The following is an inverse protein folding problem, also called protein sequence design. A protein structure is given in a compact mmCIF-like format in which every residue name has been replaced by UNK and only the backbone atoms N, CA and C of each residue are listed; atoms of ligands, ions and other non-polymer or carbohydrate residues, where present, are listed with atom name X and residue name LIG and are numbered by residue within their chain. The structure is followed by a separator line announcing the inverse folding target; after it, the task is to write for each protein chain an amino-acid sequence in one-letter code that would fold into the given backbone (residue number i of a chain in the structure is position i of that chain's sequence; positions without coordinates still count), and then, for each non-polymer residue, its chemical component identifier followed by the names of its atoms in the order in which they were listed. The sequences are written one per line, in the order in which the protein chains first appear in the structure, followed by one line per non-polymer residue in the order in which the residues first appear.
data_IF_353177454509
#
_entry.id   IF_353177454509
#
_cell.length_a   1.000
_cell.length_b   1.000
_cell.length_c   1.000
_cell.angle_alpha   90.00
_cell.angle_beta   90.00
_cell.angle_gamma   90.00
#
_symmetry.space_group_name_H-M   'P 1'
#
loop_
_entity.id
_entity.type
_entity.pdbx_description
1 polymer ?
#
# COMPACT_ATOMS: atom_id res chain seq x y z
N UNK A 1 -33.00 18.74 6.49
CA UNK A 1 -32.07 18.19 6.48
C UNK A 1 -31.03 18.28 5.90
N UNK A 2 -29.73 19.01 6.37
CA UNK A 2 -28.28 19.24 5.46
C UNK A 2 -27.71 17.69 4.87
N UNK A 3 -27.94 17.66 3.92
CA UNK A 3 -27.15 17.02 3.31
C UNK A 3 -25.84 16.40 3.74
N UNK A 4 -25.73 15.53 4.25
CA UNK A 4 -24.40 14.93 4.56
C UNK A 4 -22.94 14.62 3.72
N UNK A 5 -22.11 15.34 3.67
CA UNK A 5 -21.01 15.88 2.87
C UNK A 5 -20.66 13.71 2.31
N UNK A 6 -20.81 13.19 1.28
CA UNK A 6 -20.60 12.29 0.61
C UNK A 6 -19.20 11.86 1.59
N UNK A 7 -18.55 10.56 1.99
CA UNK A 7 -17.71 10.24 2.77
C UNK A 7 -16.81 9.59 1.39
N UNK A 8 -15.79 10.07 0.88
CA UNK A 8 -14.65 9.91 -0.02
C UNK A 8 -13.65 8.98 0.66
N UNK A 9 -13.36 7.80 0.21
CA UNK A 9 -12.67 7.02 0.56
C UNK A 9 -10.97 6.96 -0.50
N UNK A 10 -10.15 7.35 0.44
CA UNK A 10 -8.40 7.18 -0.28
C UNK A 10 -8.09 5.42 -0.25
N UNK A 11 -8.04 5.01 -1.54
CA UNK A 11 -7.45 3.54 -1.59
C UNK A 11 -6.05 3.86 -2.07
N UNK A 12 -5.05 3.18 -1.34
CA UNK A 12 -3.89 3.01 -1.56
C UNK A 12 -2.99 1.64 -1.92
N UNK A 13 -2.86 1.32 -2.90
CA UNK A 13 -2.53 -0.08 -3.22
C UNK A 13 -0.70 -0.60 -2.54
N UNK A 14 -0.47 -1.57 -2.54
CA UNK A 14 1.09 -2.18 -1.75
C UNK A 14 1.89 -1.82 -3.30
N UNK A 15 3.05 -1.56 -3.30
CA UNK A 15 4.20 -1.84 -3.88
C UNK A 15 5.85 -1.63 -3.81
N UNK A 16 6.15 -1.77 -2.90
CA UNK A 16 7.12 -1.26 -1.94
C UNK A 16 7.74 0.32 -2.37
N UNK A 17 9.25 0.76 -2.83
CA UNK A 17 9.59 2.03 -3.41
C UNK A 17 8.71 1.96 -4.86
N UNK A 18 7.84 1.73 -5.39
CA UNK A 18 6.70 2.07 -6.03
C UNK A 18 5.60 3.18 -5.43
N UNK A 19 5.49 3.28 -4.26
CA UNK A 19 4.57 3.74 -3.85
C UNK A 19 4.61 5.09 -3.35
N UNK A 20 6.25 5.58 -3.73
CA UNK A 20 6.30 7.09 -4.74
C UNK A 20 5.81 7.98 -5.15
N UNK A 21 4.86 6.49 -6.43
CA UNK A 21 4.22 7.41 -7.52
C UNK A 21 2.97 7.82 -6.66
N UNK A 22 2.56 7.46 -5.88
CA UNK A 22 1.21 7.77 -4.69
C UNK A 22 1.23 9.15 -4.38
N UNK A 23 2.51 9.36 -3.79
CA UNK A 23 2.94 11.05 -3.38
C UNK A 23 2.57 11.85 -4.43
N UNK A 24 3.62 11.43 -5.44
CA UNK A 24 3.06 12.33 -6.77
C UNK A 24 2.02 12.75 -7.28
N UNK A 25 0.96 11.72 -6.76
CA UNK A 25 -0.59 11.88 -7.49
C UNK A 25 -1.12 12.90 -6.22
N UNK A 26 -0.61 12.40 -4.88
CA UNK A 26 -1.63 13.36 -3.65
C UNK A 26 -0.82 14.52 -3.75
N UNK A 27 0.92 14.84 -4.29
CA UNK A 27 0.84 16.17 -4.40
C UNK A 27 0.17 17.24 -5.51
N UNK A 28 0.08 16.39 -6.99
CA UNK A 28 -0.94 17.43 -7.67
C UNK A 28 -2.16 17.55 -7.35
N UNK A 29 -3.00 16.78 -6.50
CA UNK A 29 -4.26 16.89 -5.83
C UNK A 29 -4.14 18.37 -4.76
N UNK A 30 -2.94 18.04 -4.00
CA UNK A 30 -2.66 19.21 -3.20
C UNK A 30 -2.48 20.63 -3.33
N UNK A 31 -2.29 20.90 -4.95
CA UNK A 31 -1.79 22.26 -5.27
C UNK A 31 -3.26 22.77 -5.79
N UNK A 32 -4.23 22.06 -6.34
CA UNK A 32 -5.09 22.95 -6.41
C UNK A 32 -6.62 23.09 -5.28
N UNK A 33 -6.36 21.71 -4.54
CA UNK A 33 -7.17 21.32 -3.75
C UNK A 33 -7.07 22.36 -2.53
N UNK A 34 -8.32 23.29 -1.84
CA UNK A 34 -7.87 24.20 -1.21
C UNK A 34 -6.90 24.40 0.53
N UNK A 35 -6.12 25.95 0.58
CA UNK A 35 -5.06 25.31 1.24
C UNK A 35 -5.17 25.58 3.17
N UNK A 36 -6.83 26.10 3.06
CA UNK A 36 -6.93 25.90 5.04
C UNK A 36 -8.54 24.72 4.79
N UNK A 37 -8.25 23.65 4.34
CA UNK A 37 -9.23 22.61 4.51
C UNK A 37 -8.65 21.63 5.30
N UNK A 38 -9.98 20.72 5.66
CA UNK A 38 -9.68 19.47 5.89
C UNK A 38 -9.70 18.19 4.63
N UNK A 39 -8.91 17.20 4.86
CA UNK A 39 -8.92 16.11 3.10
C UNK A 39 -10.30 16.01 2.75
N UNK A 40 -9.97 15.91 1.48
CA UNK A 40 -11.26 15.57 0.90
C UNK A 40 -11.55 14.20 1.35
N UNK A 41 -10.42 13.40 1.40
CA UNK A 41 -11.40 11.83 1.81
C UNK A 41 -11.46 11.85 3.75
N UNK A 42 -12.41 10.78 3.87
CA UNK A 42 -12.74 10.94 5.37
C UNK A 42 -12.51 9.45 5.70
N UNK A 43 -12.32 8.52 4.90
CA UNK A 43 -11.88 7.01 4.95
C UNK A 43 -10.91 7.22 4.07
N UNK A 44 -9.13 6.06 4.77
CA UNK A 44 -8.13 5.83 3.92
C UNK A 44 -8.01 4.36 4.21
N UNK A 45 -7.47 3.70 3.16
CA UNK A 45 -7.24 2.60 3.12
C UNK A 45 -6.35 1.74 2.61
N UNK A 46 -5.07 1.07 3.04
CA UNK A 46 -4.25 1.25 2.66
C UNK A 46 -3.44 -0.25 2.90
N UNK A 47 -2.63 -0.99 1.86
CA UNK A 47 -2.09 -2.12 1.86
C UNK A 47 -0.93 -2.22 2.16
N UNK A 48 0.20 -2.57 2.69
CA UNK A 48 2.21 -2.63 2.38
C UNK A 48 2.53 -1.07 2.84
N UNK A 49 3.08 -0.67 1.75
CA UNK A 49 3.68 0.89 1.39
C UNK A 49 2.39 1.68 1.31
N UNK A 50 1.72 1.71 0.91
CA UNK A 50 0.14 2.16 0.27
C UNK A 50 -0.66 2.59 1.97
N UNK A 51 -0.13 1.65 2.82
CA UNK A 51 -0.36 1.56 4.53
C UNK A 51 0.16 2.91 5.36
N UNK A 52 1.00 3.00 5.01
CA UNK A 52 2.09 3.72 5.39
C UNK A 52 1.90 5.47 4.71
N UNK A 53 1.88 5.42 3.69
CA UNK A 53 1.49 6.57 2.99
C UNK A 53 0.19 7.07 3.49
N UNK A 54 -1.24 6.15 3.81
CA UNK A 54 -2.50 6.44 4.19
C UNK A 54 -2.26 6.86 5.43
N UNK A 55 -1.82 6.32 6.84
CA UNK A 55 -1.51 6.66 8.26
C UNK A 55 -1.10 7.86 8.06
N UNK A 56 0.30 8.49 7.62
CA UNK A 56 1.53 9.81 7.30
C UNK A 56 0.30 10.83 6.78
N UNK A 57 -0.93 10.09 6.38
CA UNK A 57 -1.86 11.90 5.60
C UNK A 57 -3.02 11.59 6.37
N UNK A 58 -3.43 10.58 6.75
CA UNK A 58 -4.87 10.55 7.97
C UNK A 58 -4.26 11.41 8.99
N UNK A 59 -3.27 11.10 9.71
CA UNK A 59 -2.88 12.25 10.82
C UNK A 59 -2.93 13.35 10.82
N UNK A 60 -2.71 13.91 9.49
CA UNK A 60 -3.27 15.53 8.54
C UNK A 60 -4.57 15.66 8.49
N UNK A 61 -5.59 14.44 8.74
CA UNK A 61 -6.61 15.32 7.55
C UNK A 61 -7.53 16.40 8.06
N UNK A 62 -7.01 17.25 9.15
CA UNK A 62 -7.55 18.83 9.46
C UNK A 62 -6.78 19.41 8.53
N UNK A 63 -5.44 19.28 7.65
CA UNK A 63 -4.65 20.41 6.89
C UNK A 63 -3.70 19.71 5.88
N UNK A 64 -4.77 18.87 4.93
CA UNK A 64 -4.46 17.90 3.73
C UNK A 64 -3.06 18.42 2.87
N UNK A 65 -2.76 20.02 2.29
CA UNK A 65 -1.85 20.02 2.18
C UNK A 65 -0.04 20.03 2.63
N UNK A 66 -0.70 20.41 4.58
CA UNK A 66 0.64 20.17 5.08
C UNK A 66 0.93 18.44 5.25
N UNK A 67 -0.16 17.29 5.49
CA UNK A 67 0.17 16.04 5.65
C UNK A 67 1.00 15.49 4.05
N UNK A 68 0.66 16.01 3.02
CA UNK A 68 0.68 16.19 1.72
C UNK A 68 2.50 16.23 1.45
N UNK A 69 2.94 17.52 2.25
CA UNK A 69 3.77 17.95 1.82
C UNK A 69 4.95 17.18 2.74
N UNK A 70 4.68 16.63 4.08
CA UNK A 70 5.45 16.32 4.73
C UNK A 70 5.66 15.02 4.35
N UNK A 71 4.73 14.49 3.81
CA UNK A 71 4.88 12.70 2.96
C UNK A 71 6.16 12.92 1.78
N UNK A 72 5.46 14.00 0.77
CA UNK A 72 6.92 13.81 -0.22
C UNK A 72 8.10 14.53 0.75
N UNK A 73 8.21 15.11 1.65
CA UNK A 73 9.95 15.43 2.15
C UNK A 73 10.30 14.33 3.21
N UNK A 74 9.74 13.33 3.21
CA UNK A 74 10.09 11.87 3.79
C UNK A 74 10.39 11.30 2.78
N UNK A 75 9.72 10.96 1.69
CA UNK A 75 9.92 10.11 0.63
C UNK A 75 10.86 10.68 -0.36
N UNK A 76 11.28 11.83 -0.61
CA UNK A 76 12.09 12.87 -1.79
C UNK A 76 13.46 12.40 -0.80
N UNK A 77 13.59 12.06 0.05
CA UNK A 77 14.77 11.75 0.98
C UNK A 77 15.15 10.51 1.52
N UNK A 78 14.23 9.60 1.03
CA UNK A 78 14.16 8.08 1.77
C UNK A 78 15.26 7.52 0.69
N UNK A 79 16.08 6.72 1.73
CA UNK A 79 17.58 5.42 1.80
C UNK A 79 17.11 4.40 1.89
N UNK A 80 18.11 3.19 0.92
CA UNK A 80 17.68 2.20 1.24
C UNK A 80 18.02 1.59 3.08
N UNK A 81 18.75 2.31 2.84
CA UNK A 81 19.42 1.79 4.67
C UNK A 81 18.76 2.84 5.45
N UNK A 82 17.51 3.22 5.28
CA UNK A 82 16.67 3.49 6.20
C UNK A 82 14.93 2.65 6.32
N UNK A 83 15.32 1.75 5.38
CA UNK A 83 14.06 0.91 5.24
C UNK A 83 14.68 -0.55 5.36
N UNK A 84 16.01 -1.04 5.16
CA UNK A 84 16.73 -1.95 5.45
C UNK A 84 18.07 -1.80 5.81
N UNK A 85 19.18 -2.90 6.54
CA UNK A 85 20.05 -3.12 6.79
C UNK A 85 20.75 -3.50 5.66
N UNK A 86 21.06 -2.40 5.11
CA UNK A 86 22.25 -2.50 3.93
C UNK A 86 23.53 -2.18 3.66
N UNK A 87 23.96 -1.96 5.05
CA UNK A 87 25.47 -2.50 5.34
C UNK A 87 26.33 -3.97 5.07
N UNK A 88 27.72 -4.38 4.31
CA UNK A 88 27.79 -5.28 4.30
C UNK A 88 28.22 -6.46 5.58
N UNK A 89 28.60 -5.84 6.19
CA UNK A 89 28.91 -6.29 8.03
C UNK A 89 27.36 -6.78 8.47
N UNK A 90 26.50 -6.20 8.48
CA UNK A 90 25.06 -6.10 9.15
C UNK A 90 24.66 -7.07 8.36
N UNK A 91 24.19 -7.07 6.92
CA UNK A 91 23.40 -8.33 6.44
C UNK A 91 24.20 -9.08 6.14
N UNK A 92 25.21 -9.71 6.03
CA UNK A 92 26.40 -10.88 6.08
C UNK A 92 26.18 -11.71 8.19
N UNK A 93 25.80 -10.54 8.65
CA UNK A 93 26.11 -11.28 10.71
C UNK A 93 24.42 -11.67 10.49
N UNK A 94 23.47 -11.11 9.67
CA UNK A 94 21.88 -11.10 9.98
C UNK A 94 22.00 -12.62 9.38
N UNK A 95 22.35 -12.87 7.78
CA UNK A 95 21.42 -14.14 7.35
C UNK A 95 23.10 -14.84 7.98
N UNK A 96 24.03 -15.02 8.38
CA UNK A 96 24.46 -16.02 9.28
C UNK A 96 24.08 -16.43 10.46
N UNK A 97 23.26 -15.46 11.08
CA UNK A 97 21.78 -15.96 12.25
C UNK A 97 21.07 -16.39 11.83
N UNK A 98 20.74 -15.87 10.84
CA UNK A 98 19.36 -16.81 10.37
C UNK A 98 19.51 -18.40 9.89
N UNK A 99 21.21 -18.50 9.34
CA UNK A 99 21.71 -19.84 9.23
C UNK A 99 21.75 -20.96 10.46
N UNK A 100 22.32 -20.13 11.11
CA UNK A 100 22.35 -20.96 12.63
C UNK A 100 21.49 -20.79 13.56
N UNK A 101 20.49 -20.36 13.13
CA UNK A 101 18.93 -20.25 14.19
C UNK A 101 18.34 -21.62 13.39
N UNK A 102 18.26 -22.18 12.42
CA UNK A 102 17.98 -22.87 11.74
C UNK A 102 18.57 -24.47 12.07
N UNK A 103 19.57 -24.29 12.14
CA UNK A 103 20.79 -24.98 12.55
C UNK A 103 20.42 -25.73 13.80
N UNK A 104 19.75 -25.14 14.57
CA UNK A 104 19.32 -25.23 16.11
C UNK A 104 18.17 -26.27 16.28
N UNK A 105 17.88 -26.78 17.43
CA UNK A 105 17.13 -27.66 17.90
C UNK A 105 15.71 -27.13 17.91
N UNK A 106 15.29 -27.89 17.61
CA UNK A 106 13.40 -27.55 17.96
C UNK A 106 12.54 -26.78 19.17
N UNK A 107 13.52 -26.65 20.06
CA UNK A 107 12.75 -26.47 21.21
C UNK A 107 13.28 -24.66 21.84
N UNK A 108 13.80 -23.96 20.71
CA UNK A 108 13.73 -22.46 20.36
C UNK A 108 12.55 -22.27 19.59
N UNK A 109 12.02 -21.10 20.24
CA UNK A 109 11.17 -20.28 19.15
C UNK A 109 11.50 -19.59 17.45
N UNK A 110 11.90 -20.27 16.59
CA UNK A 110 13.01 -19.73 15.15
C UNK A 110 12.31 -18.56 15.33
N UNK A 111 13.16 -17.46 14.39
CA UNK A 111 12.65 -16.35 14.17
C UNK A 111 12.40 -16.42 12.85
N UNK A 112 10.93 -15.52 12.21
CA UNK A 112 10.63 -15.38 10.89
C UNK A 112 11.81 -15.29 9.95
N UNK A 113 11.60 -15.96 9.08
CA UNK A 113 12.55 -16.13 7.33
C UNK A 113 12.52 -14.57 7.04
N UNK A 114 13.17 -13.96 6.76
CA UNK A 114 13.56 -12.78 6.08
C UNK A 114 14.78 -12.49 5.41
N UNK A 115 15.18 -12.15 4.02
CA UNK A 115 16.11 -11.86 3.78
C UNK A 115 16.92 -10.35 3.85
N UNK A 116 15.64 -9.60 4.38
CA UNK A 116 16.59 -8.43 4.54
C UNK A 116 16.01 -8.36 5.84
N UNK A 117 16.51 -7.42 6.58
CA UNK A 117 16.60 -6.92 8.41
C UNK A 117 15.25 -5.84 8.11
N UNK A 118 14.42 -5.76 8.35
CA UNK A 118 13.28 -4.71 8.42
C UNK A 118 13.57 -3.39 9.55
N UNK A 119 14.21 -3.51 10.48
CA UNK A 119 14.70 -3.01 11.45
C UNK A 119 14.70 -1.02 11.76
N UNK A 120 15.24 -0.87 10.61
CA UNK A 120 15.28 0.37 10.33
C UNK A 120 14.29 1.14 10.06
N UNK A 121 13.45 0.21 9.06
CA UNK A 121 11.65 0.85 8.75
C UNK A 121 11.13 0.77 9.96
N UNK A 122 11.49 -0.35 11.08
CA UNK A 122 10.99 -0.05 12.50
C UNK A 122 10.90 1.80 13.06
N UNK A 123 12.17 1.62 13.22
CA UNK A 123 12.10 3.23 13.39
C UNK A 123 12.25 4.13 13.18
N UNK A 124 12.10 4.12 11.74
CA UNK A 124 11.55 5.39 10.75
C UNK A 124 10.17 5.53 10.87
N UNK A 125 9.12 4.19 10.93
CA UNK A 125 7.98 4.67 11.47
C UNK A 125 7.53 4.80 12.87
N UNK A 126 8.27 4.54 13.60
CA UNK A 126 8.40 5.32 15.25
C UNK A 126 8.41 6.59 14.86
N UNK A 127 9.61 6.97 13.75
CA UNK A 127 9.50 8.66 13.95
C UNK A 127 9.03 9.35 13.46
N UNK A 128 8.10 8.64 12.33
CA UNK A 128 7.36 9.72 11.23
C UNK A 128 5.90 9.75 11.49
N UNK A 129 5.22 8.70 12.36
CA UNK A 129 3.94 8.25 12.37
C UNK A 129 3.56 9.09 14.21
N UNK A 130 2.85 10.14 13.70
CA UNK A 130 1.89 10.01 14.83
C UNK A 130 0.34 9.55 15.44
N UNK A 131 0.37 8.21 16.72
CA UNK A 131 -0.38 7.71 16.37
C UNK A 131 -1.28 8.63 16.83
N UNK A 132 -0.78 9.50 18.37
CA UNK A 132 -1.74 9.98 18.57
C UNK A 132 -2.85 11.18 17.97
N UNK A 133 -1.75 11.58 17.05
CA UNK A 133 -2.66 12.98 16.48
C UNK A 133 -3.57 12.31 15.42
N UNK A 134 -3.36 10.94 14.91
CA UNK A 134 -4.47 9.82 13.88
C UNK A 134 -5.97 9.75 14.70
N UNK A 135 -5.70 9.33 16.23
CA UNK A 135 -7.02 9.43 17.27
C UNK A 135 -8.10 10.64 17.26
N UNK A 136 -6.51 11.82 17.23
CA UNK A 136 -7.20 12.73 17.70
C UNK A 136 -7.98 13.24 16.27
N UNK A 137 -7.92 12.84 15.01
CA UNK A 137 -8.32 13.15 14.08
C UNK A 137 -9.48 12.10 14.55
N UNK A 138 -9.74 11.40 14.26
CA UNK A 138 -11.11 10.23 14.79
C UNK A 138 -12.18 11.05 15.46
N UNK A 139 -11.64 11.65 16.69
CA UNK A 139 -12.47 11.91 17.55
C UNK A 139 -12.75 13.63 17.55
N UNK A 140 -12.17 14.28 16.88
CA UNK A 140 -12.16 15.40 16.01
C UNK A 140 -13.60 15.38 14.81
N UNK A 141 -13.89 14.00 14.23
CA UNK A 141 -14.74 13.57 13.13
C UNK A 141 -13.92 14.00 12.21
N UNK A 142 -12.92 14.65 11.80
CA UNK A 142 -12.23 14.71 10.81
C UNK A 142 -11.87 13.19 9.78
N UNK A 143 -11.80 12.54 10.72
CA UNK A 143 -10.92 11.30 10.37
C UNK A 143 -12.28 10.00 10.55
N UNK A 144 -13.54 9.19 9.33
CA UNK A 144 -14.24 8.73 9.36
C UNK A 144 -13.52 7.35 10.08
N UNK A 145 -12.44 6.81 8.99
CA UNK A 145 -12.13 5.75 9.58
C UNK A 145 -10.39 5.51 8.59
N UNK A 146 -9.71 4.41 8.90
CA UNK A 146 -8.59 4.08 8.99
C UNK A 146 -8.06 2.33 9.05
N UNK A 147 -7.86 2.09 7.55
CA UNK A 147 -7.67 0.53 7.47
C UNK A 147 -6.31 0.58 6.81
N UNK A 148 -5.52 -0.69 8.15
CA UNK A 148 -4.64 -1.64 6.99
C UNK A 148 -4.80 -2.68 7.09
N UNK A 149 -4.04 -3.39 5.67
CA UNK A 149 -4.69 -4.64 5.60
C UNK A 149 -3.33 -5.70 5.80
N UNK A 150 -3.18 -6.84 6.38
CA UNK A 150 -2.29 -7.67 6.44
C UNK A 150 -2.55 -8.92 6.00
N UNK A 151 -1.80 -10.26 5.91
CA UNK A 151 -2.16 -11.75 5.61
C UNK A 151 -1.95 -12.22 7.14
N UNK A 152 -2.45 -13.21 7.29
CA UNK A 152 -2.46 -13.95 8.60
C UNK A 152 -2.26 -15.36 8.05
N UNK A 153 -1.00 -15.40 8.26
CA UNK A 153 -0.48 -16.97 8.24
C UNK A 153 -0.90 -18.09 8.54
N UNK A 154 -1.72 -18.11 9.83
CA UNK A 154 -2.70 -18.64 10.50
C UNK A 154 -3.36 -19.54 9.66
N UNK A 155 -4.36 -18.28 9.47
CA UNK A 155 -5.65 -18.56 8.87
C UNK A 155 -5.56 -18.70 7.45
N UNK A 156 -4.46 -18.22 6.55
CA UNK A 156 -4.82 -17.81 5.34
C UNK A 156 -5.67 -16.60 4.69
N UNK A 157 -6.08 -15.99 5.79
CA UNK A 157 -7.24 -14.54 5.40
C UNK A 157 -6.64 -13.41 5.80
N UNK A 158 -7.21 -12.58 4.69
CA UNK A 158 -6.82 -11.27 4.75
C UNK A 158 -7.22 -10.42 5.88
N UNK A 159 -6.72 -9.64 6.71
CA UNK A 159 -7.23 -9.03 7.79
C UNK A 159 -6.79 -8.01 7.66
N UNK A 160 -8.51 -6.46 7.87
CA UNK A 160 -8.05 -5.51 7.42
C UNK A 160 -8.31 -4.85 9.00
N UNK A 161 -7.17 -4.76 9.62
CA UNK A 161 -6.94 -3.67 10.87
C UNK A 161 -7.20 -2.83 10.97
N UNK A 162 -8.75 -1.92 11.88
CA UNK A 162 -9.27 -0.50 11.63
C UNK A 162 -9.61 0.14 12.58
N UNK A 163 -9.61 1.48 12.50
CA UNK A 163 -9.84 2.33 13.57
C UNK A 163 -10.54 3.86 13.02
N UNK A 164 -11.20 4.10 13.75
CA UNK A 164 -12.00 5.00 13.56
C UNK A 164 -13.88 5.06 14.06
N UNK A 165 -14.66 5.90 13.95
CA UNK A 165 -15.84 6.30 14.48
C UNK A 165 -16.27 5.19 15.24
N UNK A 166 -17.13 5.19 15.92
CA UNK A 166 -17.68 4.16 17.23
C UNK A 166 -19.35 3.22 15.86
N UNK A 167 -19.92 3.81 15.04
CA UNK A 167 -20.31 3.16 14.30
C UNK A 167 -19.71 2.14 13.77
N UNK A 168 -18.79 2.31 13.29
CA UNK A 168 -17.99 0.56 12.43
C UNK A 168 -18.19 -0.26 12.83
N UNK A 169 -18.39 -0.99 12.41
CA UNK A 169 -18.99 -2.64 12.62
C UNK A 169 -17.36 -3.37 11.94
N UNK A 170 -17.03 -4.38 12.74
CA UNK A 170 -16.18 -5.46 11.96
C UNK A 170 -16.89 -6.17 11.41
N UNK A 171 -15.91 -6.60 9.88
CA UNK A 171 -16.77 -7.88 9.18
C UNK A 171 -16.01 -8.97 9.34
N UNK A 172 -16.59 -9.90 9.07
CA UNK A 172 -16.44 -11.89 8.73
C UNK A 172 -16.67 -12.24 7.34
N UNK A 173 -16.18 -12.10 6.30
CA UNK A 173 -16.69 -12.40 5.34
C UNK A 173 -15.42 -13.16 4.40
N UNK A 174 -15.67 -14.13 3.50
CA UNK A 174 -15.08 -14.62 2.53
C UNK A 174 -13.91 -14.56 2.46
N UNK A 175 -13.08 -15.25 2.95
CA UNK A 175 -11.76 -14.82 3.58
C UNK A 175 -11.00 -13.43 3.37
N UNK A 176 -11.99 -12.58 3.83
CA UNK A 176 -11.69 -11.34 4.28
C UNK A 176 -12.02 -10.82 5.90
N UNK A 177 -11.74 -10.16 6.93
CA UNK A 177 -11.58 -9.83 8.00
C UNK A 177 -11.75 -9.11 8.44
N UNK A 178 -12.71 -7.72 9.19
CA UNK A 178 -12.00 -6.47 9.44
C UNK A 178 -11.86 -6.67 11.60
N UNK A 179 -11.31 -5.94 11.72
CA UNK A 179 -10.59 -6.42 13.14
C UNK A 179 -10.49 -5.04 13.65
N UNK A 180 -10.87 -4.27 14.61
CA UNK A 180 -10.86 -3.12 15.31
C UNK A 180 -9.97 -3.29 15.82
N UNK A 181 -9.01 -2.07 15.91
CA UNK A 181 -7.52 -2.56 16.69
C UNK A 181 -6.81 -1.24 16.91
N UNK A 182 -6.06 -0.41 17.41
CA UNK A 182 -5.32 0.89 17.38
C UNK A 182 -4.72 0.68 16.67
N UNK A 183 -4.23 1.48 15.60
CA UNK A 183 -2.94 0.92 14.69
C UNK A 183 -2.24 1.80 15.23
N UNK A 184 -1.01 0.76 14.95
CA UNK A 184 0.40 1.11 15.46
C UNK A 184 1.64 0.41 14.68
N UNK A 185 2.99 0.67 14.74
CA UNK A 185 4.00 0.40 13.97
C UNK A 185 3.68 -1.27 13.57
N UNK A 186 3.77 -2.21 14.44
CA UNK A 186 3.35 -3.75 13.93
C UNK A 186 2.24 -4.01 12.79
N UNK A 187 1.21 -3.34 13.15
CA UNK A 187 0.22 -3.51 11.98
C UNK A 187 0.97 -3.07 10.52
N UNK A 188 1.99 -1.92 10.08
CA UNK A 188 2.35 -0.89 9.07
C UNK A 188 3.50 -2.44 8.94
N UNK A 189 4.61 -2.86 9.34
CA UNK A 189 5.17 -3.79 9.44
C UNK A 189 4.79 -4.97 8.94
N UNK A 190 3.71 -5.32 9.52
CA UNK A 190 3.29 -6.99 9.08
C UNK A 190 2.69 -6.71 7.64
N UNK A 191 1.69 -5.11 7.34
CA UNK A 191 1.25 -5.17 6.36
C UNK A 191 1.99 -4.73 4.81
N UNK A 192 3.31 -4.98 5.35
CA UNK A 192 4.96 -4.66 4.11
C UNK A 192 5.51 -5.56 4.39
N UNK A 193 5.40 -6.69 5.15
CA UNK A 193 6.47 -8.15 5.40
C UNK A 193 6.28 -8.80 4.06
N UNK A 194 6.83 -8.42 3.43
CA UNK A 194 7.06 -9.36 1.69
C UNK A 194 7.36 -10.38 2.11
N UNK A 195 7.00 -11.70 1.69
CA UNK A 195 7.42 -12.82 1.59
C UNK A 195 8.96 -13.05 1.09
N UNK A 196 9.69 -13.93 1.99
CA UNK A 196 10.73 -14.24 1.88
C UNK A 196 11.83 -12.70 1.93
N UNK A 197 11.21 -11.69 1.68
CA UNK A 197 12.40 -10.93 1.70
C UNK A 197 12.37 -9.74 3.20
N UNK A 198 10.80 -9.70 3.58
CA UNK A 198 11.02 -9.25 5.19
C UNK A 198 10.62 -10.24 5.53
N UNK A 199 10.76 -10.11 7.34
CA UNK A 199 10.40 -11.13 8.56
C UNK A 199 9.25 -10.56 8.71
N UNK A 200 8.41 -11.85 8.83
CA UNK A 200 7.08 -11.87 9.09
C UNK A 200 6.58 -10.90 10.74
N UNK A 201 5.46 -9.93 10.83
CA UNK A 201 5.16 -9.52 12.24
C UNK A 201 4.82 -10.29 12.53
N UNK A 202 4.84 -10.52 14.36
CA UNK A 202 3.77 -10.88 15.24
C UNK A 202 2.47 -9.81 15.77
N UNK A 203 1.35 -10.13 15.67
CA UNK A 203 0.43 -9.39 16.52
C UNK A 203 -0.17 -10.27 17.17
N UNK A 204 -0.37 -9.94 18.57
CA UNK A 204 -0.94 -10.27 19.55
C UNK A 204 -0.04 -12.20 19.82
N UNK A 205 -0.98 -13.15 18.87
CA UNK A 205 -0.41 -13.94 18.75
C UNK A 205 -0.36 -14.76 17.57
N UNK A 206 -0.72 -14.16 16.59
CA UNK A 206 -0.65 -14.33 15.31
C UNK A 206 0.41 -13.65 14.55
N UNK A 207 1.16 -14.42 13.64
CA UNK A 207 1.73 -13.80 12.49
C UNK A 207 1.53 -13.77 11.39
N UNK A 208 1.66 -12.42 11.01
CA UNK A 208 0.88 -11.98 9.53
C UNK A 208 2.42 -11.61 8.78
N UNK A 209 1.89 -11.25 7.40
CA UNK A 209 2.81 -11.33 6.36
C UNK A 209 2.19 -10.11 5.56
N UNK A 210 2.39 -9.57 4.43
CA UNK A 210 2.15 -8.47 3.52
C UNK A 210 0.90 -9.16 3.34
N UNK A 211 -0.27 -7.27 3.50
CA UNK A 211 -1.62 -7.36 3.22
C UNK A 211 -1.60 -7.93 1.77
N UNK A 212 -1.04 -8.03 0.61
CA UNK A 212 -1.36 -8.43 -0.64
C UNK A 212 -1.63 -9.90 -0.86
N UNK A 213 -0.95 -10.87 -0.30
CA UNK A 213 -0.67 -12.09 -0.47
C UNK A 213 -1.98 -13.21 -0.55
N UNK A 214 -3.22 -12.32 0.51
CA UNK A 214 -4.66 -12.91 0.31
C UNK A 214 -5.45 -11.77 0.32
N UNK A 215 -5.56 -10.60 -0.21
CA UNK A 215 -5.92 -9.49 -0.65
C UNK A 215 -7.30 -9.82 -1.70
N UNK A 216 -7.98 -10.50 -1.73
CA UNK A 216 -9.54 -11.27 -2.25
C UNK A 216 -10.09 -9.94 -2.70
N UNK A 217 -10.17 -9.08 -1.99
CA UNK A 217 -11.50 -7.60 -1.99
C UNK A 217 -10.78 -6.68 -1.53
N UNK A 218 -9.76 -6.25 -2.01
CA UNK A 218 -9.45 -4.36 -1.77
C UNK A 218 -10.05 -3.69 -1.38
N UNK A 219 -11.07 -3.30 -2.23
CA UNK A 219 -12.72 -2.42 -1.97
C UNK A 219 -13.34 -2.23 -0.69
N UNK A 220 -13.50 -3.44 -0.01
CA UNK A 220 -14.17 -3.78 1.08
C UNK A 220 -13.90 -3.26 2.47
N UNK A 221 -12.88 -2.74 2.94
CA UNK A 221 -12.39 -2.43 4.21
C UNK A 221 -13.53 -0.64 3.59
N UNK A 222 -13.33 0.43 2.15
CA UNK A 222 -13.69 1.39 2.18
C UNK A 222 -15.29 1.53 2.04
N UNK A 223 -15.71 0.01 1.70
CA UNK A 223 -17.21 -0.30 1.22
C UNK A 223 -18.03 -0.09 2.80
N UNK A 224 -17.04 -1.31 3.69
CA UNK A 224 -17.57 -1.30 4.62
C UNK A 224 -17.70 -0.34 5.66
N UNK A 225 -16.72 0.88 5.98
CA UNK A 225 -16.46 2.25 6.23
C UNK A 225 -17.63 3.08 5.96
N UNK A 226 -18.15 2.56 5.04
CA UNK A 226 -19.47 3.19 4.09
C UNK A 226 -19.01 4.82 2.82
N UNK A 227 -18.49 4.14 2.44
CA UNK A 227 -17.57 4.91 1.19
C UNK A 227 -18.85 5.62 0.19
N UNK A 228 -18.86 6.34 -0.01
CA UNK A 228 -19.85 7.09 -0.95
C UNK A 228 -19.04 7.31 -2.23
N UNK A 229 -17.90 7.81 -2.05
CA UNK A 229 -16.73 7.44 -3.50
C UNK A 229 -16.07 7.08 -3.09
N UNK A 230 -14.88 6.40 -4.20
CA UNK A 230 -13.84 5.56 -4.04
C UNK A 230 -12.55 6.38 -4.66
N UNK A 231 -11.48 6.87 -4.48
CA UNK A 231 -10.33 6.94 -5.45
C UNK A 231 -9.56 6.01 -4.84
N UNK A 232 -9.20 5.38 -6.00
CA UNK A 232 -7.84 4.38 -5.89
C UNK A 232 -6.86 4.68 -6.74
N UNK A 233 -5.38 4.73 -6.24
CA UNK A 233 -4.10 4.85 -6.87
C UNK A 233 -3.42 3.89 -6.51
N UNK A 234 -3.51 3.01 -7.82
CA UNK A 234 -2.61 1.56 -8.57
C UNK A 234 -1.20 2.62 -8.37
N UNK A 235 -0.28 0.82 -9.04
CA UNK A 235 0.89 1.10 -8.83
C UNK A 235 1.19 -0.38 -10.39
N UNK A 236 0.52 -0.57 -10.34
CA UNK A 236 0.10 -1.13 -11.86
C UNK A 236 0.05 -0.45 -13.07
N UNK A 237 0.43 -0.51 -13.95
CA UNK A 237 0.47 -0.16 -15.25
C UNK A 237 -0.56 -1.62 -16.33
N UNK A 238 -1.26 -1.36 -16.76
CA UNK A 238 -2.26 -2.11 -17.57
C UNK A 238 -2.09 -1.99 -18.94
N UNK A 239 -0.66 -1.67 -19.51
CA UNK A 239 -0.32 -1.51 -20.24
C UNK A 239 1.00 -2.01 -20.41
N UNK A 240 1.13 -3.36 -19.89
CA UNK A 240 2.31 -3.88 -19.77
C UNK A 240 2.40 -4.73 -21.63
N UNK A 241 3.32 -3.86 -21.61
CA UNK A 241 3.74 -4.83 -23.67
C UNK A 241 4.28 -6.37 -23.72
N UNK A 242 3.75 -7.03 -24.34
CA UNK A 242 3.94 -8.69 -24.22
C UNK A 242 5.48 -9.00 -23.75
N UNK A 243 6.03 -9.12 -23.06
CA UNK A 243 7.47 -9.73 -22.70
C UNK A 243 7.76 -11.03 -23.97
N UNK A 244 8.93 -10.52 -24.23
CA UNK A 244 9.68 -11.75 -24.88
C UNK A 244 9.51 -13.01 -24.59
N UNK A 245 8.86 -14.26 -25.13
CA UNK A 245 8.64 -15.19 -24.18
C UNK A 245 9.61 -16.03 -24.79
N UNK A 246 10.49 -15.66 -25.55
CA UNK A 246 11.50 -16.71 -26.26
C UNK A 246 12.92 -17.50 -25.13
N UNK A 247 12.51 -16.77 -24.05
CA UNK A 247 13.88 -17.14 -22.96
C UNK A 247 12.92 -17.72 -21.59
N UNK A 248 13.71 -19.10 -21.12
CA UNK A 248 13.14 -19.79 -20.25
C UNK A 248 13.37 -18.69 -18.86
N UNK A 249 12.35 -18.52 -18.22
CA UNK A 249 11.89 -17.86 -16.96
C UNK A 249 12.88 -18.36 -16.12
N UNK A 250 13.60 -17.21 -15.35
CA UNK A 250 14.60 -17.61 -14.30
C UNK A 250 13.61 -17.16 -13.00
N UNK A 251 14.33 -18.10 -11.54
CA UNK A 251 14.04 -17.83 -10.06
C UNK A 251 12.95 -16.42 -10.07
N UNK A 252 14.14 -15.45 -10.61
CA UNK A 252 13.54 -14.01 -10.36
C UNK A 252 12.49 -13.50 -10.78
N UNK A 253 12.38 -13.98 -12.31
CA UNK A 253 11.24 -13.36 -13.27
C UNK A 253 10.11 -14.33 -12.91
N UNK A 254 10.11 -15.65 -12.20
CA UNK A 254 9.04 -16.08 -11.84
C UNK A 254 8.91 -15.32 -10.71
N UNK A 255 9.67 -14.93 -9.21
CA UNK A 255 9.53 -14.19 -8.39
C UNK A 255 8.30 -13.36 -8.65
N UNK A 256 9.30 -12.20 -9.77
CA UNK A 256 8.65 -10.69 -10.15
C UNK A 256 7.20 -11.25 -10.51
N UNK A 257 7.09 -11.99 -11.44
CA UNK A 257 5.63 -12.38 -11.84
C UNK A 257 4.77 -12.93 -10.52
N UNK A 258 5.15 -13.61 -9.89
CA UNK A 258 4.02 -13.81 -8.68
C UNK A 258 4.12 -13.08 -7.64
N UNK A 259 4.98 -11.80 -7.97
CA UNK A 259 4.24 -10.73 -6.78
C UNK A 259 3.41 -10.02 -7.51
N UNK A 260 3.99 -9.54 -9.04
CA UNK A 260 2.74 -8.65 -9.65
C UNK A 260 1.87 -9.49 -9.93
N UNK A 261 1.67 -11.12 -10.01
CA UNK A 261 -0.06 -11.72 -9.86
C UNK A 261 -0.85 -11.63 -8.57
N UNK A 262 -0.36 -11.86 -7.67
CA UNK A 262 -0.47 -11.37 -5.73
C UNK A 262 -0.79 -9.76 -5.95
N UNK A 263 -0.31 -9.13 -6.34
CA UNK A 263 -0.60 -7.21 -6.18
C UNK A 263 -1.59 -7.03 -6.96
N UNK A 264 -1.92 -7.55 -7.98
CA UNK A 264 -2.54 -6.53 -9.12
C UNK A 264 -3.92 -7.69 -9.60
N UNK A 265 -4.26 -8.83 -9.84
CA UNK A 265 -5.41 -9.38 -10.31
C UNK A 265 -6.97 -9.26 -9.58
N UNK A 266 -6.37 -9.00 -8.41
CA UNK A 266 -7.61 -8.74 -7.21
C UNK A 266 -8.31 -8.07 -6.98
N UNK A 267 -7.67 -6.68 -7.80
CA UNK A 267 -7.76 -5.09 -7.55
C UNK A 267 -8.80 -5.00 -8.77
N UNK A 268 -8.59 -5.40 -10.40
CA UNK A 268 -9.19 -5.38 -11.39
C UNK A 268 -10.50 -6.05 -11.60
N UNK A 269 -10.16 -7.35 -10.86
CA UNK A 269 -11.71 -8.32 -10.51
C UNK A 269 -12.91 -7.63 -9.54
N UNK A 270 -12.30 -6.88 -8.62
CA UNK A 270 -13.05 -6.73 -7.29
C UNK A 270 -13.94 -5.36 -7.93
N UNK A 271 -12.97 -4.09 -9.11
CA UNK A 271 -13.70 -2.84 -9.51
C UNK A 271 -14.72 -3.53 -10.44
N UNK A 272 -14.74 -4.71 -11.38
CA UNK A 272 -15.24 -4.92 -12.17
C UNK A 272 -16.45 -5.72 -11.79
N UNK A 273 -16.49 -6.18 -10.59
CA UNK A 273 -17.87 -6.35 -9.82
C UNK A 273 -18.33 -4.83 -9.39
N UNK A 274 -17.70 -4.12 -8.68
CA UNK A 274 -18.32 -2.61 -8.26
C UNK A 274 -19.18 -2.14 -9.31
N UNK A 275 -18.57 -2.66 -10.20
CA UNK A 275 -19.06 -1.36 -11.79
C UNK A 275 -19.91 -2.12 -11.98
N UNK A 276 -20.23 -3.81 -12.10
CA UNK A 276 -21.05 -4.39 -12.62
C UNK A 276 -22.33 -4.53 -10.99
N UNK A 277 -22.01 -4.26 -10.08
CA UNK A 277 -23.03 -4.01 -8.96
C UNK A 277 -23.74 -2.63 -9.05
N UNK A 278 -22.60 -1.78 -9.48
CA UNK A 278 -23.45 0.04 -8.98
C UNK A 278 -24.34 -0.02 -10.93
N UNK A 279 -24.34 -0.86 -11.93
CA UNK A 279 -25.12 -0.82 -12.85
C UNK A 279 -26.28 -1.37 -12.82
N UNK A 280 -26.30 -2.59 -12.11
CA UNK A 280 -27.87 -3.10 -11.19
C UNK A 280 -28.61 -2.47 -10.45
N UNK A 281 -27.80 -1.67 -9.67
CA UNK A 281 -28.40 -0.89 -8.77
C UNK A 281 -29.04 0.06 -9.31
N UNK A 282 -28.42 1.18 -9.91
CA UNK A 282 -29.11 1.93 -11.20
C UNK A 282 -29.97 1.77 -11.96
N UNK A 283 -30.23 0.66 -12.23
CA UNK A 283 -31.28 -0.59 -13.16
C UNK A 283 -32.56 -0.72 -12.13
N UNK A 284 -32.30 -0.61 -11.07
CA UNK A 284 -33.10 -0.87 -10.16
C UNK A 284 -34.17 0.52 -9.33
N UNK A 285 -35.76 -0.09 -9.89
CA UNK A 285 -36.61 0.80 -9.04
C UNK A 285 -36.21 2.35 -7.95
N UNK A 286 -36.93 2.90 -7.34
CA UNK A 286 -36.24 3.76 -6.33
C UNK A 286 -36.25 3.05 -5.07
N UNK A 287 -37.75 2.56 -4.86
CA UNK A 287 -38.52 2.11 -4.00
C UNK A 287 -37.62 0.68 -3.54
N UNK A 288 -37.28 0.04 -4.56
CA UNK A 288 -36.25 -1.36 -4.69
C UNK A 288 -35.03 -0.78 -3.60
N UNK A 289 -34.65 0.03 -3.98
CA UNK A 289 -33.32 0.74 -3.75
C UNK A 289 -33.36 0.89 -2.31
N UNK A 290 -34.31 1.45 -1.76
CA UNK A 290 -34.27 1.83 -0.84
C UNK A 290 -34.59 0.73 0.63
N UNK A 291 -35.65 -0.01 -0.20
CA UNK A 291 -36.06 -0.99 0.97
C UNK A 291 -34.76 -1.81 1.18
N UNK A 292 -33.95 -2.19 0.22
CA UNK A 292 -32.73 -2.95 0.04
C UNK A 292 -31.29 -2.01 0.50
N UNK A 293 -31.51 -0.93 1.01
CA UNK A 293 -30.46 -0.02 1.12
C UNK A 293 -29.11 0.04 0.48
N UNK A 294 -29.39 -0.24 -0.86
CA UNK A 294 -28.44 -0.14 -1.89
C UNK A 294 -28.11 1.04 -2.40
N UNK A 295 -26.50 0.97 -2.08
CA UNK A 295 -25.57 2.21 -2.23
C UNK A 295 -24.87 2.13 -3.47
N UNK A 296 -25.37 3.16 -4.33
CA UNK A 296 -23.96 3.67 -5.48
C UNK A 296 -22.93 3.85 -4.73
N UNK A 297 -21.69 3.49 -5.49
CA UNK A 297 -20.60 3.79 -4.98
C UNK A 297 -19.50 4.53 -5.93
N UNK A 298 -19.36 5.61 -6.76
CA UNK A 298 -18.59 6.07 -7.42
C UNK A 298 -17.48 5.96 -7.39
N UNK A 299 -16.71 5.71 -8.44
CA UNK A 299 -14.97 5.70 -8.37
C UNK A 299 -14.24 6.03 -9.29
N UNK A 300 -13.03 6.25 -8.98
CA UNK A 300 -11.91 6.78 -9.67
C UNK A 300 -10.49 6.02 -9.29
N UNK A 301 -10.20 5.04 -10.40
CA UNK A 301 -9.12 4.47 -10.87
C UNK A 301 -8.06 4.96 -11.76
N UNK A 302 -6.78 5.27 -10.27
CA UNK A 302 -5.56 6.07 -11.13
C UNK A 302 -4.27 4.80 -11.33
N UNK A 303 -4.28 4.69 -12.16
CA UNK A 303 -2.59 3.86 -12.70
C UNK A 303 -1.59 4.31 -13.16
N UNK A 304 -0.04 4.08 -13.37
CA UNK A 304 0.70 4.95 -13.80
C UNK A 304 0.46 4.45 -15.73
N UNK A 305 0.90 6.02 -15.70
CA UNK A 305 1.21 5.70 -17.43
C UNK A 305 2.15 5.21 -18.14
N UNK A 306 3.47 5.16 -17.54
CA UNK A 306 4.31 4.21 -17.75
C UNK A 306 4.50 3.29 -16.77
N UNK A 307 5.47 2.26 -17.44
CA UNK A 307 5.81 1.10 -16.40
C UNK A 307 7.00 2.03 -15.96
N UNK A 308 7.09 0.97 -14.22
CA UNK A 308 8.11 1.29 -13.66
C UNK A 308 9.83 0.67 -13.96
N UNK A 309 9.53 -0.18 -14.57
CA UNK A 309 10.87 -1.00 -14.74
C UNK A 309 11.78 -0.83 -15.75
N UNK A 310 11.57 0.32 -16.58
CA UNK A 310 12.85 0.76 -17.63
C UNK A 310 13.19 1.52 -16.77
N UNK A 311 12.58 2.67 -15.52
CA UNK A 311 13.10 3.79 -14.75
C UNK A 311 13.82 2.78 -13.68
N UNK A 312 13.69 1.67 -12.95
CA UNK A 312 14.36 1.31 -12.36
C UNK A 312 15.54 0.79 -12.54
N UNK A 313 15.06 0.05 -13.93
CA UNK A 313 16.82 -0.40 -14.83
C UNK A 313 17.86 0.93 -14.76
N UNK A 314 17.44 1.67 -15.07
CA UNK A 314 18.27 3.25 -15.29
C UNK A 314 18.98 3.58 -14.61
N UNK A 315 18.18 3.56 -13.26
CA UNK A 315 18.71 3.84 -11.89
C UNK A 315 19.29 2.24 -11.13
N UNK A 316 19.30 1.46 -11.35
CA UNK A 316 20.29 0.12 -10.71
C UNK A 316 21.35 0.71 -10.20
N UNK A 317 22.11 1.07 -10.77
CA UNK A 317 23.93 1.42 -10.40
C UNK A 317 23.84 2.05 -8.84
N UNK A 318 22.53 2.90 -9.05
CA UNK A 318 22.08 3.93 -7.25
C UNK A 318 22.26 2.72 -5.80
N UNK A 319 21.92 1.54 -6.25
CA UNK A 319 21.93 0.37 -5.54
C UNK A 319 22.78 0.10 -4.44
N UNK A 320 22.67 -0.06 -3.13
CA UNK A 320 23.94 -0.27 -2.69
C UNK A 320 24.72 -1.32 -2.78
N UNK A 321 26.13 -1.50 -2.93
CA UNK A 321 26.39 -2.49 -3.35
C UNK A 321 25.96 -4.15 -2.90
N UNK A 322 26.11 -4.27 -1.58
CA UNK A 322 25.53 -5.09 -0.96
C UNK A 322 23.95 -6.02 -1.43
N UNK A 323 23.62 -4.81 -1.76
CA UNK A 323 22.47 -5.13 -2.27
C UNK A 323 22.12 -6.06 -3.37
N UNK A 324 22.79 -4.97 -4.22
CA UNK A 324 23.12 -6.27 -5.78
C UNK A 324 23.60 -6.76 -5.69
N UNK A 325 24.95 -7.39 -4.77
CA UNK A 325 25.84 -8.69 -4.67
C UNK A 325 24.47 -9.49 -4.51
N UNK A 326 23.49 -9.39 -3.58
CA UNK A 326 22.70 -10.53 -2.74
C UNK A 326 21.53 -10.33 -4.35
N UNK A 327 21.09 -9.36 -4.62
CA UNK A 327 20.27 -9.36 -5.75
C UNK A 327 21.00 -10.50 -6.78
N UNK A 328 22.06 -10.39 -7.30
CA UNK A 328 23.12 -11.01 -8.34
C UNK A 328 22.81 -12.88 -7.31
N UNK A 329 23.63 -13.29 -6.38
CA UNK A 329 23.10 -13.99 -5.68
C UNK A 329 21.98 -14.82 -5.61
N UNK A 330 20.59 -14.39 -5.50
CA UNK A 330 19.13 -15.25 -5.67
C UNK A 330 18.75 -14.69 -7.15
N UNK A 331 19.40 -14.43 -8.14
CA UNK A 331 19.29 -14.50 -9.96
C UNK A 331 19.02 -13.57 -10.30
N UNK A 332 18.84 -11.92 -9.53
CA UNK A 332 18.22 -11.30 -10.07
C UNK A 332 18.83 -10.38 -11.14
N UNK A 333 18.44 -10.45 -11.99
CA UNK A 333 19.69 -9.70 -13.29
C UNK A 333 18.81 -8.38 -13.06
N UNK A 334 19.45 -7.20 -13.71
CA UNK A 334 18.88 -5.80 -13.79
C UNK A 334 18.52 -5.68 -15.20
N UNK A 335 18.42 -6.53 -16.37
CA UNK A 335 18.19 -6.91 -17.58
C UNK A 335 16.57 -7.38 -17.12
N UNK A 336 16.42 -8.27 -16.76
CA UNK A 336 15.56 -9.25 -16.46
C UNK A 336 14.45 -9.21 -15.48
N UNK A 337 15.02 -9.02 -14.39
CA UNK A 337 14.25 -8.47 -13.26
C UNK A 337 13.78 -7.07 -13.10
N UNK A 338 13.49 -6.27 -13.73
CA UNK A 338 13.68 -5.12 -13.31
C UNK A 338 12.00 -4.32 -12.44
N UNK A 339 11.36 -5.74 -12.60
CA UNK A 339 10.25 -6.35 -11.69
C UNK A 339 10.39 -5.83 -10.01
N UNK A 340 11.34 -6.74 -9.83
CA UNK A 340 11.20 -6.88 -8.49
C UNK A 340 12.76 -5.53 -8.14
N UNK A 341 13.28 -5.25 -8.89
CA UNK A 341 14.10 -4.38 -8.50
C UNK A 341 13.42 -3.04 -8.09
N UNK A 342 12.53 -2.53 -8.98
CA UNK A 342 11.40 -1.40 -8.81
C UNK A 342 10.84 -1.73 -7.90
N UNK A 343 10.16 -2.62 -7.06
CA UNK A 343 9.82 -2.70 -5.13
C UNK A 343 10.64 -2.23 -4.72
N UNK A 344 12.24 -2.48 -4.24
CA UNK A 344 12.97 -2.69 -3.31
C UNK A 344 13.98 -1.05 -3.87
N UNK A 345 14.01 -0.60 -4.54
CA UNK A 345 15.03 0.65 -5.03
C UNK A 345 14.78 1.64 -4.46
N UNK A 346 14.70 1.72 -3.12
CA UNK A 346 14.24 3.03 -2.58
C UNK A 346 15.89 4.27 -2.39
N UNK A 347 16.28 4.83 -3.34
CA UNK A 347 17.05 5.65 -3.36
C UNK A 347 16.50 6.80 -3.81
N UNK A 348 17.08 8.02 -3.53
CA UNK A 348 16.25 9.41 -3.93
C UNK A 348 15.80 9.90 -5.25
N UNK A 349 16.85 9.87 -6.41
CA UNK A 349 17.05 9.69 -7.98
C UNK A 349 15.49 9.16 -7.92
N UNK A 350 15.66 7.84 -8.14
CA UNK A 350 14.36 7.19 -8.20
C UNK A 350 12.95 7.22 -7.69
N UNK A 351 12.66 7.09 -6.61
CA UNK A 351 11.52 7.92 -5.86
C UNK A 351 11.28 9.31 -6.13
N UNK A 352 12.07 10.51 -6.31
CA UNK A 352 11.70 11.54 -7.42
C UNK A 352 11.09 11.46 -8.58
N UNK A 353 11.61 10.42 -9.37
CA UNK A 353 11.23 10.30 -10.81
C UNK A 353 9.74 9.60 -10.89
N UNK A 354 9.68 8.62 -9.90
CA UNK A 354 8.88 8.27 -9.89
C UNK A 354 7.32 9.18 -8.79
N UNK A 355 7.45 9.76 -7.91
CA UNK A 355 6.81 11.16 -7.68
C UNK A 355 6.63 12.11 -8.23
N UNK A 356 7.38 12.37 -9.76
CA UNK A 356 7.81 13.22 -10.87
C UNK A 356 5.85 13.26 -11.71
N UNK A 357 6.29 11.47 -12.26
CA UNK A 357 5.64 10.14 -12.60
C UNK A 357 4.42 10.56 -12.16
N UNK A 358 3.75 10.09 -10.78
CA UNK A 358 2.04 10.58 -10.11
C UNK A 358 1.93 11.93 -10.14
N UNK A 359 2.71 13.07 -10.63
CA UNK A 359 2.00 14.55 -10.49
C UNK A 359 1.82 14.37 -11.73
N UNK A 360 2.64 14.65 -12.81
CA UNK A 360 2.51 14.27 -14.18
C UNK A 360 0.80 13.91 -14.73
N UNK A 361 0.41 12.53 -14.66
CA UNK A 361 -0.60 12.02 -14.89
C UNK A 361 -1.59 12.22 -14.17
N UNK A 362 -1.38 12.59 -12.89
CA UNK A 362 -2.91 13.17 -12.55
C UNK A 362 -3.05 15.00 -13.17
N UNK A 363 -1.98 15.75 -13.20
CA UNK A 363 -2.45 16.94 -13.80
C UNK A 363 -3.47 16.60 -14.99
N UNK A 364 -3.29 15.54 -15.63
CA UNK A 364 -3.54 15.38 -17.01
C UNK A 364 -5.22 15.11 -16.92
N UNK A 365 -5.28 14.09 -15.63
CA UNK A 365 -7.26 14.21 -15.06
C UNK A 365 -7.25 14.81 -14.05
N UNK A 366 -6.48 15.86 -14.04
CA UNK A 366 -7.67 17.14 -13.08
C UNK A 366 -9.04 17.73 -13.16
N UNK A 367 -9.10 17.70 -14.30
CA UNK A 367 -10.70 17.98 -14.38
C UNK A 367 -11.73 16.57 -14.04
N UNK A 368 -11.18 16.07 -14.36
CA UNK A 368 -12.04 14.50 -13.48
C UNK A 368 -12.00 14.68 -12.32
N UNK A 369 -10.64 14.74 -11.43
CA UNK A 369 -10.82 14.88 -10.02
C UNK A 369 -11.06 15.72 -9.26
N UNK A 370 -11.17 16.45 -9.86
CA UNK A 370 -12.17 18.38 -9.55
C UNK A 370 -13.42 17.87 -9.24
N UNK A 371 -13.72 17.71 -10.30
CA UNK A 371 -15.40 17.12 -10.29
C UNK A 371 -15.98 15.92 -9.14
N UNK A 372 -14.65 15.28 -9.03
CA UNK A 372 -15.03 13.82 -7.97
C UNK A 372 -14.87 14.12 -6.72
N UNK A 373 -13.70 15.35 -6.38
CA UNK A 373 -13.40 15.72 -4.91
C UNK A 373 -14.48 16.67 -4.65
N UNK A 374 -15.09 17.36 -5.38
CA UNK A 374 -16.50 18.02 -4.79
C UNK A 374 -17.48 17.58 -4.05
#
# INVERSE_FOLDING_TARGET
MAKDKPKISLLLTGGGARAAYQVGVLKAIAEWYPRVHHSPFSIYCGTSAGGINAIAIASYASCFRLGVKKLEWIWARLHSRRVFIASPYGMTNYLLKQGFARLQADYHERPPFGLLNNRPLRELLNQVNNYERLEKQIIAGNLHGISITASSYKSGRSVSFFQGQQELCEWDRAKSKGRRSLISTEHLLASAAIPLVFPASRIGQTYYGDGSIHQLSPLRPSLKMGADKILMIDLINEKTEERDHTKAPGLASLGGHLMDTIFSDTLTADLENLSRTNTIIQALPEHERQRLQLKNVDHIHLSPSKSFEPLAQKYYCHLPPMTRALMRLTGISPKDDAAITSYILFEPEYIQALIKLGYEDTTEKETMLRKFLK
#
